data_IF_475357983386
#
_entry.id   IF_475357983386
#
_cell.length_a   1.000
_cell.length_b   1.000
_cell.length_c   1.000
_cell.angle_alpha   90.00
_cell.angle_beta   90.00
_cell.angle_gamma   90.00
#
_symmetry.space_group_name_H-M   'P 1'
#
loop_
_entity.id
_entity.type
_entity.pdbx_description
1 polymer ?
#
# COMPACT_ATOMS: atom_id res chain seq x y z
N UNK A 1 2.10 25.75 -19.82
CA UNK A 1 0.89 25.63 -19.98
C UNK A 1 0.93 26.77 -21.04
N UNK A 2 1.30 26.35 -22.33
CA UNK A 2 0.84 27.57 -23.80
C UNK A 2 0.34 28.66 -23.78
N UNK A 3 0.81 29.80 -23.73
CA UNK A 3 -0.35 30.50 -23.72
C UNK A 3 -0.83 31.36 -22.95
N UNK A 4 -0.68 30.78 -21.69
CA UNK A 4 -1.53 30.78 -20.26
C UNK A 4 -0.11 31.30 -19.28
N UNK A 5 0.90 30.30 -19.12
CA UNK A 5 1.80 30.49 -17.85
C UNK A 5 3.23 29.58 -17.85
N UNK A 6 4.17 29.94 -17.68
CA UNK A 6 5.02 28.85 -17.66
C UNK A 6 5.95 28.81 -16.69
N UNK A 7 6.41 28.52 -15.50
CA UNK A 7 7.42 27.99 -14.25
C UNK A 7 8.49 27.39 -15.04
N UNK A 8 9.82 28.29 -14.37
CA UNK A 8 11.13 27.96 -14.83
C UNK A 8 11.73 27.80 -13.32
N UNK A 9 12.47 27.04 -12.77
CA UNK A 9 13.46 26.54 -11.63
C UNK A 9 14.74 27.42 -12.07
N UNK A 10 15.72 28.33 -11.54
CA UNK A 10 16.71 28.43 -11.86
C UNK A 10 17.84 28.39 -10.87
N UNK A 11 18.68 27.94 -11.31
CA UNK A 11 20.26 27.98 -10.17
C UNK A 11 21.32 28.62 -10.67
N UNK A 12 22.51 28.94 -10.27
CA UNK A 12 23.91 29.80 -10.23
C UNK A 12 24.54 28.44 -9.18
N UNK A 13 25.65 28.40 -10.36
CA UNK A 13 27.10 27.27 -9.77
C UNK A 13 28.06 28.61 -8.86
N UNK A 14 27.43 29.93 -8.75
CA UNK A 14 28.03 31.24 -7.68
C UNK A 14 27.31 31.30 -7.01
N UNK A 15 27.71 31.01 -5.51
CA UNK A 15 27.03 31.42 -4.31
C UNK A 15 26.89 32.78 -3.82
N UNK A 16 27.53 33.76 -4.83
CA UNK A 16 27.33 35.16 -4.71
C UNK A 16 26.37 35.93 -5.59
N UNK A 17 25.95 34.93 -6.79
CA UNK A 17 24.80 35.21 -7.34
C UNK A 17 23.30 34.68 -7.10
N UNK A 18 22.18 35.49 -6.54
CA UNK A 18 20.79 35.89 -6.88
C UNK A 18 20.68 35.42 -8.34
N UNK A 19 20.19 33.85 -7.97
CA UNK A 19 19.55 33.59 -9.87
C UNK A 19 18.56 33.94 -10.10
N UNK A 20 17.38 34.09 -8.94
CA UNK A 20 16.18 34.57 -9.60
C UNK A 20 15.87 36.04 -9.45
N UNK A 21 16.36 36.98 -8.90
CA UNK A 21 16.70 37.85 -8.98
C UNK A 21 17.55 38.49 -10.69
N UNK A 22 18.71 37.75 -10.53
CA UNK A 22 19.40 38.10 -11.75
C UNK A 22 18.37 37.55 -13.28
N UNK A 23 17.35 36.77 -12.98
CA UNK A 23 16.87 36.81 -14.38
C UNK A 23 15.53 37.63 -14.56
N UNK A 24 14.72 37.97 -12.98
CA UNK A 24 13.64 38.98 -12.80
C UNK A 24 14.17 40.22 -13.56
N UNK A 25 15.52 40.81 -13.19
CA UNK A 25 16.13 42.13 -13.18
C UNK A 25 15.46 42.89 -12.38
N UNK A 26 16.22 44.51 -11.84
CA UNK A 26 15.43 45.39 -11.46
C UNK A 26 14.29 45.91 -11.70
N UNK A 27 13.24 45.65 -10.75
CA UNK A 27 11.43 46.05 -10.78
C UNK A 27 11.44 45.16 -11.87
N UNK A 28 11.66 43.99 -12.58
CA UNK A 28 11.03 43.10 -13.45
C UNK A 28 11.27 43.46 -14.72
N UNK A 29 12.52 44.43 -15.26
CA UNK A 29 12.28 44.94 -16.39
C UNK A 29 12.87 43.99 -17.44
N UNK A 30 13.33 42.99 -16.77
CA UNK A 30 14.20 41.80 -17.46
C UNK A 30 12.77 40.57 -18.28
N UNK A 31 12.39 40.45 -17.06
CA UNK A 31 11.14 39.08 -17.01
C UNK A 31 10.35 39.75 -18.22
N UNK A 32 9.86 41.07 -17.75
CA UNK A 32 8.71 41.55 -18.96
C UNK A 32 9.24 41.87 -20.16
N UNK A 33 10.12 42.09 -20.58
CA UNK A 33 10.48 41.72 -21.85
C UNK A 33 10.41 40.72 -22.37
N UNK A 34 10.56 39.09 -21.91
CA UNK A 34 10.06 38.01 -22.16
C UNK A 34 8.61 37.87 -22.13
N UNK A 35 8.28 38.55 -21.73
CA UNK A 35 6.47 38.29 -21.65
C UNK A 35 5.90 38.65 -22.31
N UNK A 36 6.50 40.24 -23.01
CA UNK A 36 6.46 40.79 -23.97
C UNK A 36 6.31 39.99 -25.45
N UNK A 37 7.41 39.33 -25.60
CA UNK A 37 8.02 38.39 -26.85
C UNK A 37 7.17 37.20 -26.69
N UNK A 38 6.74 36.65 -25.86
CA UNK A 38 5.89 35.51 -25.39
C UNK A 38 4.24 36.43 -25.24
N UNK A 39 3.65 37.06 -25.96
CA UNK A 39 2.66 38.11 -26.03
C UNK A 39 1.80 37.81 -25.18
N UNK A 40 2.51 38.47 -23.91
CA UNK A 40 1.44 38.18 -22.94
C UNK A 40 1.69 36.90 -21.84
N UNK A 41 2.17 35.91 -22.09
CA UNK A 41 1.94 34.83 -21.41
C UNK A 41 2.93 34.57 -20.07
N UNK A 42 2.34 34.51 -18.77
CA UNK A 42 3.14 34.61 -17.48
C UNK A 42 4.61 33.97 -17.51
N UNK A 43 5.41 34.06 -16.64
CA UNK A 43 6.50 33.19 -16.49
C UNK A 43 6.95 33.38 -15.12
N UNK A 44 7.05 32.28 -14.08
CA UNK A 44 7.17 32.80 -13.18
C UNK A 44 8.62 32.13 -12.77
N UNK A 45 9.35 32.53 -11.96
CA UNK A 45 10.81 31.90 -11.82
C UNK A 45 10.96 31.80 -10.65
N UNK A 46 11.42 30.67 -10.14
CA UNK A 46 11.71 30.40 -9.04
C UNK A 46 13.29 29.30 -8.64
N UNK A 47 12.99 29.70 -7.43
CA UNK A 47 15.28 28.62 -6.92
C UNK A 47 14.99 27.21 -7.02
N UNK A 48 15.41 26.88 -7.92
CA UNK A 48 16.02 25.48 -8.09
C UNK A 48 16.52 24.92 -6.53
N UNK A 49 15.77 24.18 -6.17
CA UNK A 49 17.05 23.33 -4.77
C UNK A 49 17.36 21.76 -5.07
N UNK A 50 18.13 20.87 -4.43
CA UNK A 50 18.09 19.73 -4.45
C UNK A 50 17.69 18.70 -3.75
N UNK A 51 17.07 19.49 -2.73
CA UNK A 51 16.11 19.16 -1.50
C UNK A 51 14.87 19.84 -1.66
N UNK A 52 14.01 18.07 -2.33
CA UNK A 52 12.79 17.86 -3.02
C UNK A 52 12.00 18.85 -2.21
N UNK A 53 12.03 19.26 -0.81
CA UNK A 53 10.84 19.88 -0.22
C UNK A 53 11.03 21.17 -0.06
N UNK A 54 11.97 21.43 -0.07
CA UNK A 54 12.38 23.16 -0.73
C UNK A 54 12.09 23.04 -1.93
N UNK A 55 12.17 22.50 -2.81
CA UNK A 55 12.15 22.76 -4.54
C UNK A 55 10.42 22.74 -4.33
N UNK A 56 9.95 21.68 -4.17
CA UNK A 56 8.22 21.51 -3.61
C UNK A 56 7.77 23.16 -3.26
N UNK A 57 8.32 23.54 -2.21
CA UNK A 57 7.82 24.84 -1.79
C UNK A 57 7.89 25.54 -2.68
N UNK A 58 9.01 26.14 -3.10
CA UNK A 58 9.70 27.00 -3.89
C UNK A 58 8.39 26.94 -5.17
N UNK A 59 8.34 25.66 -5.80
CA UNK A 59 7.62 25.34 -7.39
C UNK A 59 6.01 26.09 -6.91
N UNK A 60 5.86 25.60 -5.55
CA UNK A 60 4.39 26.14 -5.21
C UNK A 60 3.88 27.29 -5.49
N UNK A 61 5.14 28.52 -5.49
CA UNK A 61 4.51 30.07 -5.55
C UNK A 61 4.14 30.48 -6.03
N UNK A 62 3.26 31.73 -6.17
CA UNK A 62 3.53 32.73 -4.44
C UNK A 62 2.58 31.98 -3.83
N UNK A 63 2.17 30.59 -3.28
CA UNK A 63 1.55 30.50 -1.76
C UNK A 63 2.33 30.00 -1.41
N UNK A 64 1.90 30.47 0.07
CA UNK A 64 3.01 30.08 1.11
C UNK A 64 3.18 28.74 1.51
N UNK A 65 3.35 27.93 1.92
CA UNK A 65 3.28 26.50 2.30
C UNK A 65 4.27 26.54 3.29
N UNK A 66 3.65 25.64 4.48
CA UNK A 66 3.73 25.78 5.90
C UNK A 66 4.90 24.72 5.73
N UNK A 67 4.30 23.47 5.65
CA UNK A 67 5.47 22.66 5.06
C UNK A 67 4.97 21.70 3.56
N UNK A 68 6.30 20.67 3.77
CA UNK A 68 5.99 19.82 2.54
C UNK A 68 6.50 18.18 3.45
N UNK A 69 5.31 17.24 3.42
CA UNK A 69 5.78 15.78 3.37
C UNK A 69 6.04 15.03 2.47
N UNK A 70 7.05 14.17 2.42
CA UNK A 70 7.08 13.34 1.29
C UNK A 70 6.27 12.08 2.17
N UNK A 71 5.20 11.36 1.13
CA UNK A 71 4.52 10.27 1.21
C UNK A 71 4.90 8.75 0.74
N UNK A 72 5.48 9.12 -0.34
CA UNK A 72 6.39 7.76 -0.77
C UNK A 72 7.63 8.58 -1.76
N UNK A 73 8.84 8.32 -1.63
CA UNK A 73 10.14 9.04 -2.11
C UNK A 73 10.29 8.03 -3.93
N UNK A 74 10.04 6.58 -3.56
CA UNK A 74 9.76 5.89 -4.47
C UNK A 74 8.91 6.17 -6.01
N UNK A 75 7.58 7.00 -5.63
CA UNK A 75 6.62 7.38 -6.61
C UNK A 75 6.54 8.61 -6.73
N UNK A 76 7.79 9.81 -6.18
CA UNK A 76 7.24 10.68 -5.92
C UNK A 76 6.09 11.74 -5.67
N UNK A 77 5.86 10.86 -4.45
CA UNK A 77 4.60 11.81 -3.66
C UNK A 77 4.76 12.55 -2.63
N UNK A 78 4.42 13.97 -2.76
CA UNK A 78 4.20 14.03 -1.56
C UNK A 78 3.02 15.21 -1.19
N UNK A 79 2.96 15.89 0.08
CA UNK A 79 1.46 16.12 0.51
C UNK A 79 2.33 18.04 1.00
N UNK A 80 1.81 19.06 -0.03
CA UNK A 80 2.17 20.35 0.88
C UNK A 80 0.85 20.89 1.53
N UNK A 81 1.06 21.44 2.77
CA UNK A 81 0.05 21.57 3.87
C UNK A 81 0.47 22.85 4.00
N UNK A 82 -0.96 23.89 3.72
CA UNK A 82 -1.34 25.71 3.57
C UNK A 82 -1.81 25.44 4.54
N UNK A 83 -2.38 27.03 4.57
CA UNK A 83 -3.37 27.97 5.40
C UNK A 83 -4.45 27.65 4.39
N UNK A 84 -5.47 27.74 5.04
CA UNK A 84 -6.93 27.93 4.19
C UNK A 84 -6.54 28.94 3.18
N UNK A 85 -6.66 30.19 3.52
CA UNK A 85 -6.13 31.20 3.51
C UNK A 85 -5.30 30.97 1.54
N UNK A 86 -4.73 30.37 1.79
CA UNK A 86 -3.25 30.30 0.42
C UNK A 86 -3.49 28.62 -0.27
N UNK A 87 -4.84 28.28 0.37
CA UNK A 87 -5.42 26.84 -0.56
C UNK A 87 -5.59 27.39 -1.77
N UNK A 88 -6.34 28.25 -1.93
CA UNK A 88 -6.80 28.61 -3.69
C UNK A 88 -5.72 29.29 -4.53
N UNK A 89 -4.40 29.85 -4.13
CA UNK A 89 -3.14 30.42 -4.38
C UNK A 89 -2.74 29.05 -4.62
N UNK A 90 -2.12 28.45 -3.80
CA UNK A 90 -1.29 26.93 -3.76
C UNK A 90 -1.93 25.72 -5.39
N UNK A 91 -2.68 25.85 -5.05
CA UNK A 91 -3.99 25.07 -6.46
C UNK A 91 -3.81 25.93 -7.82
N UNK A 92 -4.04 27.07 -7.71
CA UNK A 92 -4.30 28.37 -8.71
C UNK A 92 -5.51 28.03 -9.86
N UNK A 93 -5.80 29.17 -10.58
CA UNK A 93 -7.29 29.01 -11.27
C UNK A 93 -6.93 27.37 -12.16
N UNK A 94 -7.98 26.48 -12.24
CA UNK A 94 -8.25 25.80 -12.76
C UNK A 94 -7.39 24.67 -12.77
N UNK A 95 -6.33 24.72 -11.14
CA UNK A 95 -5.60 23.72 -10.73
C UNK A 95 -4.16 23.98 -11.37
N UNK A 96 -3.62 25.42 -12.12
CA UNK A 96 -3.00 25.52 -12.76
C UNK A 96 -1.39 25.51 -12.30
N UNK A 97 -1.46 25.91 -11.17
CA UNK A 97 -0.36 26.42 -10.19
C UNK A 97 -0.06 25.05 -9.73
N UNK A 98 -0.26 23.87 -9.28
CA UNK A 98 0.50 22.81 -8.85
C UNK A 98 0.47 21.96 -9.93
N UNK A 99 -0.38 22.11 -10.88
CA UNK A 99 -0.05 21.43 -12.37
C UNK A 99 1.11 21.46 -12.76
N UNK A 100 1.62 22.95 -13.00
CA UNK A 100 2.50 23.58 -13.63
C UNK A 100 4.19 22.94 -12.38
N UNK A 101 3.78 23.04 -11.30
CA UNK A 101 4.74 22.59 -10.08
C UNK A 101 5.15 21.12 -10.14
N UNK A 102 3.94 20.29 -10.22
CA UNK A 102 4.26 18.56 -10.25
C UNK A 102 5.02 18.65 -11.36
N UNK A 103 4.92 19.07 -13.01
CA UNK A 103 5.33 19.04 -14.03
C UNK A 103 7.13 19.28 -13.96
N UNK A 104 7.43 20.78 -13.12
CA UNK A 104 8.21 20.98 -12.87
C UNK A 104 9.69 20.13 -12.15
N UNK A 105 8.78 19.74 -10.74
CA UNK A 105 9.82 19.02 -10.00
C UNK A 105 9.62 17.66 -9.93
N UNK A 106 8.66 17.53 -10.90
CA UNK A 106 8.66 15.71 -11.53
C UNK A 106 7.95 14.79 -10.10
N UNK A 107 7.19 15.73 -9.51
CA UNK A 107 6.09 15.01 -8.35
C UNK A 107 4.78 15.33 -8.41
N UNK A 108 4.61 13.99 -7.59
CA UNK A 108 3.17 14.28 -7.56
C UNK A 108 2.66 15.03 -6.28
N UNK A 109 2.33 16.04 -6.36
CA UNK A 109 1.88 17.27 -4.96
C UNK A 109 0.08 17.36 -4.84
N UNK A 110 0.01 16.80 -3.61
CA UNK A 110 -1.16 17.32 -3.40
C UNK A 110 -1.26 18.22 -2.05
N UNK A 111 -2.50 19.15 -2.58
CA UNK A 111 -1.96 20.31 -1.50
C UNK A 111 -3.24 20.06 -0.29
N UNK A 112 -3.30 20.36 1.06
CA UNK A 112 -4.32 20.41 1.46
C UNK A 112 -4.26 21.52 2.96
N UNK A 113 -5.21 21.79 3.08
CA UNK A 113 -5.16 22.69 4.43
C UNK A 113 -4.69 22.25 5.69
N UNK A 114 -3.87 22.43 6.94
CA UNK A 114 -3.61 21.70 8.03
C UNK A 114 -4.77 21.16 8.65
N UNK A 115 -6.55 21.70 8.41
CA UNK A 115 -7.29 21.22 9.10
C UNK A 115 -7.48 19.54 8.34
N UNK A 116 -6.91 19.57 7.28
CA UNK A 116 -8.09 18.37 6.19
C UNK A 116 -6.59 17.58 6.48
N UNK A 117 -5.59 18.10 6.51
CA UNK A 117 -4.53 17.30 6.94
C UNK A 117 -4.56 16.46 8.43
N UNK A 118 -4.97 17.03 9.52
CA UNK A 118 -5.28 16.69 10.96
C UNK A 118 -6.70 15.79 10.64
N UNK A 119 -7.71 16.04 9.80
CA UNK A 119 -8.84 14.98 9.45
C UNK A 119 -7.95 13.81 9.06
N UNK A 120 -7.07 13.72 7.97
CA UNK A 120 -6.68 12.21 7.44
C UNK A 120 -5.75 11.24 8.64
N UNK A 121 -5.27 12.18 9.46
CA UNK A 121 -4.24 11.75 10.61
C UNK A 121 -5.43 10.75 11.13
N UNK A 122 -6.52 11.43 11.74
CA UNK A 122 -7.18 11.22 12.81
C UNK A 122 -7.95 9.97 11.90
N UNK A 123 -8.10 9.48 10.47
CA UNK A 123 -9.31 8.96 9.92
C UNK A 123 -8.03 7.44 9.61
N UNK A 124 -6.34 7.84 9.57
CA UNK A 124 -5.53 6.51 9.12
C UNK A 124 -5.46 5.98 10.65
N UNK A 125 -5.06 7.00 11.36
CA UNK A 125 -4.97 6.59 13.46
C UNK A 125 -6.65 5.51 13.53
N UNK A 126 -7.80 6.04 13.19
CA UNK A 126 -8.31 5.07 13.57
C UNK A 126 -8.92 3.80 12.65
N UNK A 127 -8.28 3.83 11.79
CA UNK A 127 -8.58 2.85 9.91
C UNK A 127 -7.20 1.82 11.13
N UNK A 128 -6.00 2.14 11.15
CA UNK A 128 -5.51 1.07 11.98
C UNK A 128 -5.72 0.58 13.67
N UNK A 129 -6.02 1.67 14.73
CA UNK A 129 -7.09 1.12 15.52
C UNK A 129 -8.26 0.05 15.47
N UNK A 130 -9.06 0.17 13.89
CA UNK A 130 -9.88 -0.54 13.76
C UNK A 130 -9.42 -1.93 13.05
N UNK A 131 -8.34 -1.83 12.35
CA UNK A 131 -7.74 -2.76 11.91
C UNK A 131 -7.16 -3.89 12.77
N UNK A 132 -6.54 -3.22 13.90
CA UNK A 132 -5.65 -3.60 15.09
C UNK A 132 -7.02 -4.58 15.49
N UNK A 133 -8.56 -3.58 15.98
CA UNK A 133 -9.21 -4.58 17.21
C UNK A 133 -9.67 -5.90 16.06
N UNK A 134 -9.64 -5.45 14.76
CA UNK A 134 -10.18 -6.86 13.93
C UNK A 134 -9.15 -7.96 13.93
N UNK A 135 -7.67 -7.59 13.98
CA UNK A 135 -6.71 -8.37 14.10
C UNK A 135 -6.88 -9.48 15.31
N UNK A 136 -7.29 -8.47 16.31
CA UNK A 136 -7.59 -9.40 17.57
C UNK A 136 -8.25 -9.93 17.72
N UNK A 137 -9.33 -9.42 16.46
CA UNK A 137 -11.00 -10.55 16.92
C UNK A 137 -10.28 -11.98 15.78
N UNK A 138 -9.92 -11.82 14.71
CA UNK A 138 -9.16 -12.74 14.06
C UNK A 138 -8.01 -14.08 14.67
N UNK A 139 -7.53 -13.16 15.53
CA UNK A 139 -6.39 -14.11 16.03
C UNK A 139 -7.49 -15.15 17.39
N UNK A 140 -8.39 -14.04 18.13
CA UNK A 140 -9.53 -15.50 18.70
C UNK A 140 -10.49 -16.20 17.98
N UNK A 141 -10.58 -16.02 17.12
CA UNK A 141 -11.30 -16.98 15.63
C UNK A 141 -10.15 -17.75 14.96
N UNK A 142 -8.59 -17.76 15.65
CA UNK A 142 -8.23 -18.86 15.33
C UNK A 142 -8.59 -20.16 15.89
N UNK A 143 -9.69 -20.65 15.48
CA UNK A 143 -10.09 -22.35 15.95
C UNK A 143 -8.54 -22.76 16.31
N UNK A 144 -8.32 -23.30 17.76
CA UNK A 144 -7.29 -24.47 18.06
C UNK A 144 -7.39 -25.27 16.83
N UNK A 145 -6.24 -25.01 15.48
CA UNK A 145 -6.12 -26.36 14.91
C UNK A 145 -5.86 -27.25 15.81
N UNK A 146 -7.06 -28.43 15.91
CA UNK A 146 -7.11 -29.56 16.48
C UNK A 146 -6.21 -30.48 15.76
N UNK A 147 -4.87 -30.24 16.36
CA UNK A 147 -4.02 -31.55 15.30
C UNK A 147 -3.37 -32.67 15.56
N UNK A 148 -4.02 -32.78 17.02
CA UNK A 148 -3.99 -34.33 17.76
C UNK A 148 -5.20 -34.67 17.54
N UNK A 149 -4.83 -35.77 17.55
CA UNK A 149 -6.17 -36.57 18.18
C UNK A 149 -6.88 -36.94 19.59
N UNK A 150 -5.55 -36.72 20.72
CA UNK A 150 -5.89 -36.23 22.24
C UNK A 150 -7.31 -35.40 22.44
N UNK A 151 -6.99 -34.23 21.17
CA UNK A 151 -7.72 -32.64 21.49
C UNK A 151 -8.98 -33.30 20.69
N UNK A 152 -9.58 -34.20 20.02
CA UNK A 152 -10.98 -34.51 19.78
C UNK A 152 -11.96 -34.99 21.01
N UNK A 153 -13.14 -33.69 21.01
CA UNK A 153 -14.03 -33.85 21.98
C UNK A 153 -14.93 -35.82 21.76
N UNK A 154 -15.11 -35.59 22.69
CA UNK A 154 -16.07 -37.54 22.64
C UNK A 154 -15.40 -38.58 22.02
N UNK A 155 -13.97 -38.75 21.96
CA UNK A 155 -12.73 -39.70 21.53
C UNK A 155 -12.67 -40.28 22.32
N UNK A 156 -13.19 -41.73 22.52
CA UNK A 156 -13.11 -42.77 23.58
C UNK A 156 -11.47 -42.83 23.74
N UNK A 157 -11.20 -42.72 25.66
CA UNK A 157 -9.74 -42.84 25.84
C UNK A 157 -8.96 -44.01 25.27
N UNK A 158 -9.57 -45.06 25.27
CA UNK A 158 -8.91 -46.36 24.69
C UNK A 158 -8.59 -46.15 23.25
N UNK A 159 -9.27 -45.17 22.37
CA UNK A 159 -9.09 -45.46 20.87
C UNK A 159 -7.79 -44.47 21.06
N UNK A 160 -7.71 -43.66 21.45
CA UNK A 160 -6.51 -42.49 21.41
C UNK A 160 -5.25 -43.39 22.07
N UNK A 161 -5.59 -44.27 22.65
CA UNK A 161 -3.97 -45.09 23.51
C UNK A 161 -3.59 -46.39 22.51
N UNK A 162 -4.59 -46.73 21.35
CA UNK A 162 -4.05 -47.58 20.27
C UNK A 162 -3.68 -46.90 19.29
N UNK A 163 -4.37 -45.75 18.45
CA UNK A 163 -3.60 -45.15 17.73
C UNK A 163 -2.12 -44.57 18.09
N UNK A 164 -1.97 -44.19 19.13
CA UNK A 164 -0.64 -43.93 19.84
C UNK A 164 0.29 -45.11 19.75
N UNK A 165 -0.32 -45.99 20.06
CA UNK A 165 0.65 -47.04 19.70
C UNK A 165 1.29 -47.38 18.77
N UNK A 166 0.20 -47.18 17.46
CA UNK A 166 0.80 -47.43 16.02
C UNK A 166 1.40 -46.11 15.62
N UNK A 167 1.76 -45.24 16.57
CA UNK A 167 2.19 -44.09 15.84
C UNK A 167 0.93 -43.16 15.42
N UNK A 168 0.17 -43.39 15.46
CA UNK A 168 -0.93 -42.04 14.87
C UNK A 168 -1.50 -40.81 15.55
N UNK A 169 -0.76 -40.13 15.84
CA UNK A 169 -0.98 -38.77 16.92
C UNK A 169 -1.89 -38.02 16.47
N UNK A 170 -1.37 -37.76 15.19
CA UNK A 170 -1.96 -36.55 14.26
C UNK A 170 -3.08 -36.83 13.24
N UNK A 171 -4.29 -36.00 13.39
CA UNK A 171 -5.47 -36.22 12.67
C UNK A 171 -4.91 -36.12 11.08
N UNK A 172 -3.84 -35.59 10.52
CA UNK A 172 -3.85 -36.31 8.96
C UNK A 172 -3.42 -37.14 9.03
N UNK A 173 -2.55 -38.00 9.48
CA UNK A 173 -2.20 -39.15 9.60
C UNK A 173 -3.80 -40.08 9.59
N UNK A 174 -3.92 -39.84 10.04
CA UNK A 174 -4.99 -40.80 10.41
C UNK A 174 -6.29 -40.56 9.36
N UNK A 175 -6.44 -38.92 8.53
CA UNK A 175 -7.25 -39.15 7.71
C UNK A 175 -6.76 -39.53 6.34
N UNK A 176 -4.93 -39.61 6.22
CA UNK A 176 -4.74 -40.22 5.28
C UNK A 176 -4.61 -41.87 4.69
N UNK A 177 -4.92 -42.53 5.97
CA UNK A 177 -4.99 -43.80 6.03
C UNK A 177 -6.21 -44.30 5.26
N UNK A 178 -6.24 -45.17 5.07
CA UNK A 178 -7.69 -46.00 4.46
C UNK A 178 -8.70 -46.96 5.92
N UNK A 179 -9.11 -46.98 5.70
CA UNK A 179 -10.23 -47.93 6.54
C UNK A 179 -9.96 -49.42 6.15
N UNK A 180 -9.01 -49.95 5.25
CA UNK A 180 -9.13 -51.22 5.45
C UNK A 180 -7.28 -51.36 6.42
N UNK A 181 -6.93 -49.97 6.37
CA UNK A 181 -5.25 -50.20 6.93
C UNK A 181 -5.00 -49.77 8.36
N UNK A 182 -6.69 -49.09 8.81
CA UNK A 182 -7.26 -48.97 10.32
C UNK A 182 -7.37 -49.88 10.79
N UNK A 183 -8.20 -50.89 10.10
CA UNK A 183 -8.58 -52.47 10.16
C UNK A 183 -8.03 -53.20 10.75
N UNK A 184 -6.39 -53.22 10.06
CA UNK A 184 -4.96 -53.90 10.14
C UNK A 184 -4.62 -53.90 11.26
N UNK A 185 -4.62 -52.81 12.27
CA UNK A 185 -4.10 -52.44 13.80
C UNK A 185 -5.24 -53.68 14.46
N UNK A 186 -4.05 -53.81 15.51
CA UNK A 186 -4.18 -54.60 16.68
C UNK A 186 -5.15 -54.03 17.62
N UNK A 187 -6.44 -54.39 18.16
CA UNK A 187 -7.51 -53.56 19.28
C UNK A 187 -8.34 -52.62 18.39
N UNK A 188 -8.37 -52.26 16.89
CA UNK A 188 -9.20 -51.41 16.64
C UNK A 188 -10.76 -52.74 16.08
N UNK A 189 -11.73 -52.21 16.28
CA UNK A 189 -12.87 -52.83 15.79
C UNK A 189 -13.63 -51.95 14.43
N UNK A 190 -13.99 -52.60 13.84
CA UNK A 190 -15.41 -52.15 13.04
C UNK A 190 -16.41 -50.85 13.39
N UNK A 191 -16.46 -50.86 14.78
CA UNK A 191 -17.20 -50.28 15.30
C UNK A 191 -16.38 -49.16 16.26
N UNK A 192 -15.11 -49.18 16.56
CA UNK A 192 -14.78 -47.97 16.42
C UNK A 192 -13.85 -47.65 15.32
N UNK A 193 -13.53 -47.94 13.88
CA UNK A 193 -13.57 -47.06 12.75
C UNK A 193 -14.98 -46.46 12.34
N UNK A 194 -15.76 -46.47 12.88
CA UNK A 194 -17.11 -46.02 12.74
C UNK A 194 -17.51 -44.59 13.71
N UNK A 195 -16.91 -45.05 14.61
CA UNK A 195 -17.41 -43.71 15.90
C UNK A 195 -15.82 -42.65 15.17
N UNK A 196 -14.65 -43.30 14.82
CA UNK A 196 -13.41 -41.97 14.75
C UNK A 196 -13.96 -41.47 13.95
N UNK A 197 -14.40 -42.05 12.44
CA UNK A 197 -14.55 -41.27 11.02
C UNK A 197 -16.01 -40.46 11.12
N UNK A 198 -17.17 -40.45 12.47
CA UNK A 198 -17.92 -40.06 12.90
C UNK A 198 -17.23 -38.27 13.47
N UNK A 199 -16.64 -38.59 14.44
CA UNK A 199 -16.12 -37.59 14.99
C UNK A 199 -15.19 -36.45 14.44
N UNK A 200 -14.25 -37.02 13.63
CA UNK A 200 -13.52 -36.82 12.61
C UNK A 200 -14.54 -35.80 11.46
N UNK A 201 -15.55 -36.14 11.11
CA UNK A 201 -16.61 -35.68 10.19
C UNK A 201 -17.15 -34.52 11.03
N UNK A 202 -17.33 -34.43 12.33
CA UNK A 202 -18.51 -33.48 13.09
C UNK A 202 -17.14 -32.69 13.60
N UNK A 203 -15.86 -32.56 13.78
CA UNK A 203 -15.00 -31.77 14.21
C UNK A 203 -14.05 -31.27 13.45
N UNK A 204 -13.86 -31.53 12.25
CA UNK A 204 -12.87 -31.35 11.29
C UNK A 204 -13.56 -31.28 10.11
N UNK A 205 -12.84 -29.70 9.57
CA UNK A 205 -13.36 -29.14 8.19
C UNK A 205 -12.36 -29.63 7.53
N UNK A 206 -12.71 -30.27 6.14
CA UNK A 206 -11.83 -30.88 5.18
C UNK A 206 -11.52 -29.79 4.34
N UNK A 207 -10.43 -28.96 4.07
CA UNK A 207 -9.95 -28.06 3.40
C UNK A 207 -9.01 -29.16 1.92
N UNK A 208 -10.18 -29.25 1.04
CA UNK A 208 -9.67 -29.80 -0.09
C UNK A 208 -8.59 -28.87 -1.11
N UNK A 209 -7.49 -28.81 -0.67
CA UNK A 209 -6.63 -28.03 -1.64
C UNK A 209 -6.89 -28.56 -3.05
N UNK A 210 -7.60 -27.81 -4.12
CA UNK A 210 -8.08 -28.10 -5.56
C UNK A 210 -6.65 -27.87 -5.60
N UNK A 211 -5.88 -28.91 -6.09
CA UNK A 211 -4.70 -29.03 -7.28
C UNK A 211 -5.14 -28.40 -8.41
N UNK A 212 -4.62 -26.99 -8.97
CA UNK A 212 -4.83 -26.53 -10.32
C UNK A 212 -4.16 -27.24 -10.98
N UNK A 213 -4.93 -27.66 -12.30
CA UNK A 213 -4.07 -28.80 -13.17
C UNK A 213 -3.13 -28.07 -13.83
N UNK A 214 -1.52 -28.58 -13.85
CA UNK A 214 -0.80 -28.09 -15.34
C UNK A 214 -1.17 -27.86 -16.44
N UNK A 215 -1.39 -26.56 -16.59
CA UNK A 215 -1.36 -26.69 -17.85
C UNK A 215 -0.13 -26.65 -18.86
N UNK A 216 0.19 -27.77 -19.35
CA UNK A 216 0.92 -28.18 -20.48
C UNK A 216 0.72 -27.15 -21.59
N UNK A 217 1.58 -26.25 -21.93
CA UNK A 217 1.05 -25.17 -23.40
C UNK A 217 1.80 -26.24 -24.73
N UNK A 218 0.89 -26.46 -25.25
CA UNK A 218 1.29 -27.41 -26.75
C UNK A 218 2.11 -25.79 -27.49
N UNK A 219 2.93 -26.05 -27.75
CA UNK A 219 3.83 -25.62 -28.80
C UNK A 219 3.24 -26.03 -30.23
N UNK A 220 2.35 -25.20 -30.82
CA UNK A 220 2.11 -25.29 -32.27
C UNK A 220 2.61 -24.38 -33.08
N UNK A 221 3.68 -25.41 -33.73
CA UNK A 221 5.04 -24.68 -34.92
C UNK A 221 3.78 -24.47 -36.24
N UNK A 222 3.51 -23.08 -36.41
CA UNK A 222 3.21 -22.97 -37.81
C UNK A 222 4.27 -22.18 -38.63
N UNK A 223 5.17 -22.83 -39.04
CA UNK A 223 5.70 -22.56 -40.52
C UNK A 223 4.54 -22.13 -41.37
N UNK A 224 4.48 -21.06 -42.19
CA UNK A 224 4.40 -21.03 -43.42
C UNK A 224 4.48 -19.41 -43.45
#
# INVERSE_FOLDING_TARGET
EPGYRTKIAVFSNREDVDPVGACVGMKGVRIQAIVRELEGEKVDILKYDLDPKTFITNALSPAEIQTVIVLDEAKHQALAVVEESQLSLAIGKQGLNVRLANRLVDWNIDVKTEAQFSEMDIAVETKKAVESLFADFEEEEEKEEITKISELPDIPIRLVEILKQHGLELIESIISISDEELLKLEGITFQDLQTLRSILQENVDIIEEETQPDFEGEEEDLEE
#
